data_IF_950717733578
#
_entry.id   IF_950717733578
#
_cell.length_a   1.000
_cell.length_b   1.000
_cell.length_c   1.000
_cell.angle_alpha   90.00
_cell.angle_beta   90.00
_cell.angle_gamma   90.00
#
_symmetry.space_group_name_H-M   'P 1'
#
loop_
_entity.id
_entity.type
_entity.pdbx_description
1 polymer ?
#
# COMPACT_ATOMS: atom_id res chain seq x y z
N UNK A 1 -9.97 -28.28 36.42
CA UNK A 1 -9.46 -27.72 35.17
C UNK A 1 -10.07 -26.87 34.34
N UNK A 2 -9.35 -25.38 34.49
CA UNK A 2 -10.75 -24.68 33.86
C UNK A 2 -9.84 -23.61 33.51
N UNK A 3 -9.93 -23.39 31.98
CA UNK A 3 -9.60 -22.41 31.04
C UNK A 3 -10.66 -21.97 31.04
N UNK A 4 -11.28 -20.79 30.90
CA UNK A 4 -10.48 -19.85 29.94
C UNK A 4 -9.87 -18.30 30.85
N UNK A 5 -9.86 -17.03 30.12
CA UNK A 5 -9.50 -16.54 28.58
C UNK A 5 -8.26 -15.83 28.56
N UNK A 6 -7.81 -16.13 27.44
CA UNK A 6 -6.55 -15.67 26.92
C UNK A 6 -7.46 -14.01 26.24
N UNK A 7 -7.73 -12.87 27.59
CA UNK A 7 -8.29 -11.08 26.70
C UNK A 7 -7.04 -11.13 25.66
N UNK A 8 -7.40 -11.69 23.94
CA UNK A 8 -6.85 -10.77 23.33
C UNK A 8 -7.45 -9.43 23.57
N UNK A 9 -6.47 -8.75 23.92
CA UNK A 9 -6.72 -6.98 24.16
C UNK A 9 -6.71 -6.83 22.76
N UNK A 10 -7.71 -6.88 22.08
CA UNK A 10 -7.60 -5.92 20.94
C UNK A 10 -7.92 -4.57 21.63
N UNK A 11 -6.78 -3.90 21.12
CA UNK A 11 -6.88 -2.00 21.73
C UNK A 11 -5.45 -1.56 20.65
N UNK A 12 -5.50 -1.04 19.99
CA UNK A 12 -6.76 0.09 19.61
C UNK A 12 -6.24 0.59 17.69
N UNK A 13 -7.30 0.53 17.22
CA UNK A 13 -7.76 1.29 16.22
C UNK A 13 -7.31 3.08 15.97
N UNK A 14 -5.74 2.47 15.84
CA UNK A 14 -5.02 3.49 15.40
C UNK A 14 -4.48 3.89 13.83
N UNK A 15 -5.29 5.31 13.77
CA UNK A 15 -5.29 6.02 12.63
C UNK A 15 -5.11 5.58 11.00
N UNK A 16 -6.12 4.77 10.95
CA UNK A 16 -5.89 4.55 9.36
C UNK A 16 -5.18 5.63 8.23
N UNK A 17 -4.36 5.32 7.84
CA UNK A 17 -3.30 6.12 6.62
C UNK A 17 -4.15 5.60 5.28
N UNK A 18 -3.41 5.68 4.37
CA UNK A 18 -3.22 5.19 2.66
C UNK A 18 -2.99 3.59 3.34
N UNK A 19 -4.21 2.86 2.63
CA UNK A 19 -3.58 1.50 2.20
C UNK A 19 -3.62 1.42 0.90
N UNK A 20 -1.84 0.81 0.22
CA UNK A 20 -1.60 0.92 -1.17
C UNK A 20 -0.71 -0.72 -1.51
N UNK A 21 -2.03 -1.03 -2.26
CA UNK A 21 -1.55 -2.39 -2.91
C UNK A 21 -0.90 -2.28 -4.00
N UNK A 22 0.40 -2.92 -4.03
CA UNK A 22 0.79 -3.38 -5.33
C UNK A 22 1.15 -4.32 -6.26
N UNK A 23 0.98 -4.58 -7.16
CA UNK A 23 0.90 -6.03 -7.86
C UNK A 23 2.20 -6.01 -8.65
N UNK A 24 2.89 -7.66 -8.78
CA UNK A 24 4.07 -7.21 -9.70
C UNK A 24 3.55 -7.83 -11.15
N UNK A 25 2.78 -8.68 -11.11
CA UNK A 25 2.27 -9.57 -12.77
C UNK A 25 1.02 -9.87 -12.70
N UNK A 26 0.09 -8.51 -12.80
CA UNK A 26 -1.43 -8.46 -12.81
C UNK A 26 -1.65 -6.81 -13.58
N UNK A 27 -2.39 -6.20 -14.67
CA UNK A 27 -2.72 -5.26 -15.01
C UNK A 27 -3.96 -4.81 -14.12
N UNK A 28 -4.78 -5.48 -13.95
CA UNK A 28 -6.19 -5.32 -13.29
C UNK A 28 -6.82 -5.25 -11.79
N UNK A 29 -5.65 -5.41 -11.38
CA UNK A 29 -5.33 -5.75 -9.46
C UNK A 29 -6.18 -6.49 -8.82
N UNK A 30 -6.61 -7.66 -9.82
CA UNK A 30 -7.11 -8.81 -8.95
C UNK A 30 -5.64 -9.71 -8.59
N UNK A 31 -6.64 -10.03 -6.93
CA UNK A 31 -5.90 -10.98 -6.26
C UNK A 31 -5.71 -12.35 -7.23
N UNK A 32 -5.73 -13.10 -7.80
CA UNK A 32 -6.17 -14.55 -8.55
C UNK A 32 -4.87 -14.83 -8.65
N UNK A 33 -4.96 -16.12 -8.74
CA UNK A 33 -4.16 -17.10 -9.38
C UNK A 33 -2.88 -17.14 -9.14
N UNK A 34 -1.83 -16.99 -9.94
CA UNK A 34 -0.50 -16.94 -9.46
C UNK A 34 -0.11 -15.25 -9.00
N UNK A 35 -1.10 -14.55 -8.67
CA UNK A 35 -0.77 -13.18 -8.83
C UNK A 35 0.32 -13.15 -7.32
N UNK A 36 1.32 -11.91 -7.37
CA UNK A 36 2.06 -11.31 -6.44
C UNK A 36 1.71 -10.27 -6.06
N UNK A 37 1.82 -9.69 -4.15
CA UNK A 37 1.61 -8.32 -4.43
C UNK A 37 1.94 -8.36 -2.99
N UNK A 38 2.19 -6.87 -2.76
CA UNK A 38 2.30 -5.95 -1.53
C UNK A 38 1.34 -5.64 -1.20
N UNK A 39 1.06 -5.13 0.67
CA UNK A 39 0.21 -3.95 0.61
C UNK A 39 1.22 -3.34 1.82
N UNK A 40 1.09 -1.91 1.39
CA UNK A 40 1.84 -1.05 2.06
C UNK A 40 0.61 -0.33 2.81
N UNK A 41 0.55 -0.03 4.27
CA UNK A 41 -0.19 0.88 5.22
C UNK A 41 0.59 1.66 6.43
N UNK A 42 0.22 3.23 5.82
CA UNK A 42 0.97 4.00 6.87
C UNK A 42 0.29 5.63 6.86
N UNK A 43 0.85 6.65 7.14
CA UNK A 43 -0.07 7.51 7.19
C UNK A 43 1.31 8.83 7.15
N UNK A 44 2.69 8.12 6.97
CA UNK A 44 3.97 9.16 6.76
C UNK A 44 3.82 9.72 5.42
N UNK A 45 3.87 11.18 5.68
CA UNK A 45 4.02 12.17 4.54
C UNK A 45 5.82 12.30 4.15
N UNK A 46 6.07 10.54 3.40
CA UNK A 46 7.78 10.63 3.16
C UNK A 46 8.49 10.04 2.04
N UNK A 47 9.32 9.79 1.33
CA UNK A 47 9.66 8.97 0.35
C UNK A 47 9.71 7.84 1.09
N UNK A 48 8.92 6.83 0.16
CA UNK A 48 9.27 5.61 0.11
C UNK A 48 9.56 4.63 -0.90
N UNK A 49 10.19 3.63 -0.67
CA UNK A 49 10.87 3.05 -1.88
C UNK A 49 10.19 1.35 -2.02
N UNK A 50 10.06 1.13 -3.06
CA UNK A 50 9.26 -0.64 -3.55
C UNK A 50 10.16 -1.42 -3.41
N UNK A 51 10.13 -2.21 -1.68
CA UNK A 51 11.51 -2.46 -1.49
C UNK A 51 11.85 -1.92 -0.77
N UNK A 52 13.25 -2.21 0.29
CA UNK A 52 14.07 -2.24 1.56
C UNK A 52 13.06 -1.57 2.03
N UNK A 53 13.79 -0.60 2.88
CA UNK A 53 13.37 0.28 4.50
C UNK A 53 12.08 1.32 4.24
N UNK A 54 11.15 0.92 4.33
CA UNK A 54 9.85 1.70 4.41
C UNK A 54 9.25 2.27 6.05
N UNK A 55 8.81 3.51 5.74
CA UNK A 55 8.41 3.80 7.44
C UNK A 55 7.03 3.53 7.23
N UNK A 56 6.20 3.14 6.39
CA UNK A 56 4.95 2.32 6.52
C UNK A 56 5.25 0.77 6.58
N UNK A 57 4.23 -0.10 7.42
CA UNK A 57 4.03 -1.27 7.02
C UNK A 57 4.31 -2.17 6.05
N UNK A 58 4.80 -3.10 5.56
CA UNK A 58 4.58 -4.25 4.46
C UNK A 58 4.17 -5.53 4.48
N UNK A 59 3.21 -5.54 3.76
CA UNK A 59 2.83 -7.51 4.32
C UNK A 59 2.57 -7.59 2.64
N UNK A 60 3.22 -8.83 2.36
CA UNK A 60 3.46 -9.89 1.16
C UNK A 60 2.87 -10.69 1.19
N UNK A 61 2.11 -11.29 0.11
CA UNK A 61 1.30 -12.36 -0.63
C UNK A 61 1.41 -12.67 -1.86
N UNK A 62 1.45 -13.66 -1.96
CA UNK A 62 1.39 -14.92 -3.36
C UNK A 62 0.34 -15.75 -3.66
N UNK A 63 0.49 -16.47 -5.07
CA UNK A 63 -0.76 -17.35 -5.49
C UNK A 63 -2.09 -16.52 -5.04
N UNK A 64 -2.06 -15.73 -5.74
CA UNK A 64 -3.60 -14.60 -5.32
C UNK A 64 -4.09 -14.88 -3.90
N UNK A 65 -3.18 -14.07 -3.05
CA UNK A 65 -3.80 -14.53 -1.86
C UNK A 65 -3.63 -15.69 -0.79
N UNK A 66 -3.58 -17.00 -1.50
CA UNK A 66 -3.72 -18.11 -0.37
C UNK A 66 -1.95 -18.30 0.46
N UNK A 67 -1.02 -17.80 0.10
CA UNK A 67 0.18 -17.81 1.18
C UNK A 67 0.10 -16.19 1.16
N UNK A 68 0.52 -16.48 2.41
CA UNK A 68 0.83 -14.65 3.26
C UNK A 68 -0.14 -15.41 5.08
N UNK A 69 -0.28 -14.01 5.62
CA UNK A 69 0.65 -12.68 5.52
C UNK A 69 2.05 -13.02 5.67
N UNK A 70 2.86 -12.55 4.79
CA UNK A 70 4.48 -12.76 4.95
C UNK A 70 4.65 -10.89 5.28
N UNK A 71 6.01 -10.83 6.49
CA UNK A 71 6.83 -9.51 6.17
C UNK A 71 7.41 -9.67 4.95
N UNK A 72 7.20 -8.22 4.33
CA UNK A 72 8.06 -8.27 3.09
C UNK A 72 8.88 -8.08 3.15
N UNK A 73 10.35 -8.28 2.01
CA UNK A 73 11.29 -8.66 2.40
C UNK A 73 12.36 -7.73 1.47
N UNK A 74 13.70 -7.13 2.37
CA UNK A 74 14.07 -5.93 1.18
C UNK A 74 14.08 -5.93 -0.06
N UNK A 75 13.77 -7.19 -0.59
CA UNK A 75 14.67 -6.64 -2.18
C UNK A 75 13.92 -6.26 -2.78
N UNK A 76 14.15 -5.93 -3.81
CA UNK A 76 13.38 -4.37 -4.92
C UNK A 76 12.34 -5.30 -5.72
N UNK A 77 11.31 -4.24 -5.37
CA UNK A 77 9.74 -4.56 -6.01
C UNK A 77 9.50 -3.90 -7.03
N UNK A 78 9.43 -5.05 -8.00
CA UNK A 78 9.11 -4.36 -9.51
C UNK A 78 7.43 -4.68 -9.39
N UNK A 79 7.39 -3.00 -9.64
CA UNK A 79 5.48 -2.95 -9.43
C UNK A 79 5.37 -2.95 -10.86
N UNK A 80 4.05 -3.45 -10.94
CA UNK A 80 3.25 -3.91 -12.43
C UNK A 80 2.08 -2.64 -12.57
N UNK A 81 1.11 -2.97 -11.33
CA UNK A 81 0.16 -1.99 -11.34
C UNK A 81 -0.31 -1.65 -9.92
N UNK A 82 -0.98 -0.93 -9.52
CA UNK A 82 -1.42 -0.24 -8.13
C UNK A 82 -2.77 0.41 -7.67
N UNK A 83 -3.32 -0.12 -6.54
CA UNK A 83 -4.61 -0.21 -5.88
C UNK A 83 -4.38 0.44 -4.94
N UNK A 84 -4.83 2.41 -4.59
CA UNK A 84 -4.92 2.71 -3.89
C UNK A 84 -6.35 2.75 -3.05
N UNK A 85 -6.14 2.23 -2.10
CA UNK A 85 -7.51 2.62 -0.75
C UNK A 85 -7.07 4.09 0.06
N UNK A 86 -7.27 5.38 -0.06
CA UNK A 86 -6.66 6.45 0.73
C UNK A 86 -8.18 7.20 0.90
N UNK A 87 -9.06 6.38 1.31
CA UNK A 87 -10.28 6.44 2.49
C UNK A 87 -10.51 6.02 3.47
N UNK A 88 -10.17 6.91 4.56
CA UNK A 88 -10.06 6.67 5.89
C UNK A 88 -11.32 7.10 6.37
N UNK A 89 -11.72 6.30 7.30
CA UNK A 89 -12.45 7.23 8.50
C UNK A 89 -11.85 7.08 10.14
N UNK A 90 -11.38 8.36 10.20
CA UNK A 90 -11.00 8.55 12.08
C UNK A 90 -12.17 9.51 12.39
N UNK A 91 -12.29 9.44 13.35
CA UNK A 91 -13.25 9.99 14.34
C UNK A 91 -14.54 10.42 13.57
N UNK A 92 -14.64 9.86 12.81
CA UNK A 92 -16.49 10.31 12.16
C UNK A 92 -16.05 11.38 10.92
N UNK A 93 -14.69 11.91 10.53
CA UNK A 93 -14.43 12.37 9.50
C UNK A 93 -13.76 11.41 8.17
N UNK A 94 -14.27 11.73 7.21
CA UNK A 94 -13.40 10.97 5.79
C UNK A 94 -12.30 11.72 5.66
N UNK A 95 -10.90 11.24 5.79
CA UNK A 95 -9.88 11.59 5.35
C UNK A 95 -9.09 10.82 4.27
N UNK A 96 -8.37 11.81 3.27
CA UNK A 96 -8.55 11.02 1.72
C UNK A 96 -6.92 10.98 1.82
N UNK A 97 -6.52 10.43 1.43
CA UNK A 97 -5.06 9.93 0.70
C UNK A 97 -4.63 9.94 -0.66
N UNK A 98 -3.86 11.13 -1.16
CA UNK A 98 -3.28 10.92 -2.68
C UNK A 98 -1.77 10.21 -2.64
N UNK A 99 -2.06 9.12 -3.25
CA UNK A 99 -0.09 8.85 -3.73
C UNK A 99 0.17 9.85 -5.19
N UNK A 100 1.68 9.82 -4.88
CA UNK A 100 2.38 10.41 -6.41
C UNK A 100 3.65 9.11 -6.23
N UNK A 101 3.93 8.90 -7.80
CA UNK A 101 4.35 7.82 -8.14
C UNK A 101 5.50 7.56 -8.81
N UNK A 102 6.74 7.71 -8.35
CA UNK A 102 8.02 8.18 -9.58
C UNK A 102 9.26 6.92 -9.90
N UNK A 103 9.77 7.61 -10.76
CA UNK A 103 10.43 6.38 -11.64
C UNK A 103 11.92 6.25 -11.24
N UNK A 104 12.25 6.93 -9.90
CA UNK A 104 13.75 6.94 -9.27
C UNK A 104 13.27 6.78 -7.99
N UNK A 105 14.26 6.07 -6.73
CA UNK A 105 14.16 5.94 -5.35
C UNK A 105 14.27 6.91 -4.65
N UNK A 106 14.15 8.20 -4.90
CA UNK A 106 14.54 9.38 -4.25
C UNK A 106 12.98 10.36 -4.31
N UNK A 107 12.28 9.74 -4.85
CA UNK A 107 10.95 10.57 -4.91
C UNK A 107 11.29 12.10 -6.11
N UNK A 108 12.28 12.30 -7.18
CA UNK A 108 12.88 13.07 -7.59
C UNK A 108 11.83 13.42 -8.72
N UNK A 109 12.07 12.60 -9.75
CA UNK A 109 11.68 12.31 -10.93
C UNK A 109 10.19 12.00 -10.98
N UNK A 110 8.96 12.62 -11.24
CA UNK A 110 7.93 12.42 -11.28
C UNK A 110 7.40 11.98 -12.52
N UNK A 111 7.02 10.18 -12.64
CA UNK A 111 6.58 9.34 -13.56
C UNK A 111 4.75 10.47 -13.58
N UNK A 112 3.98 10.25 -12.71
CA UNK A 112 2.48 10.98 -12.80
C UNK A 112 2.16 11.26 -11.86
N UNK A 113 0.85 11.89 -11.20
CA UNK A 113 0.29 11.90 -10.44
C UNK A 113 -1.48 11.68 -10.95
N UNK A 114 -2.09 11.49 -9.43
CA UNK A 114 -2.56 10.19 -8.73
C UNK A 114 -4.16 10.11 -10.15
N UNK A 115 -4.03 8.48 -10.81
CA UNK A 115 -5.70 8.03 -9.67
C UNK A 115 -5.31 6.72 -10.17
N UNK A 116 -5.78 5.69 -9.64
CA UNK A 116 -6.11 4.24 -9.58
C UNK A 116 -5.60 3.48 -10.85
N UNK A 117 -4.22 3.13 -11.07
CA UNK A 117 -3.73 2.78 -11.97
C UNK A 117 -3.60 1.33 -12.27
N UNK A 118 -5.17 0.82 -12.66
CA UNK A 118 -5.10 -1.07 -12.56
C UNK A 118 -5.19 -1.17 -13.88
N UNK A 119 -3.95 -0.62 -14.74
CA UNK A 119 -3.67 -0.36 -16.22
C UNK A 119 -2.00 -0.82 -16.01
N UNK A 120 -1.71 -1.62 -15.89
CA UNK A 120 -0.21 -2.38 -15.84
C UNK A 120 1.11 -1.19 -16.35
N UNK A 121 1.94 -1.20 -15.81
CA UNK A 121 3.26 -0.41 -16.23
C UNK A 121 3.84 -1.20 -17.37
N UNK A 122 5.21 -1.06 -17.91
CA UNK A 122 5.62 -1.43 -18.93
C UNK A 122 7.39 -1.25 -17.82
N UNK A 123 7.52 -0.27 -17.53
CA UNK A 123 8.38 0.20 -16.48
C UNK A 123 7.63 0.84 -14.85
N UNK A 124 7.47 0.26 -13.97
CA UNK A 124 6.75 0.62 -12.50
C UNK A 124 7.33 1.28 -12.02
N UNK A 125 6.56 2.15 -11.10
CA UNK A 125 7.48 3.07 -10.05
C UNK A 125 8.30 2.37 -9.24
N UNK A 126 9.74 3.13 -8.84
CA UNK A 126 10.57 2.51 -7.76
C UNK A 126 9.84 3.02 -6.26
N UNK A 127 9.54 4.63 -6.27
CA UNK A 127 8.66 4.87 -5.03
C UNK A 127 7.93 5.46 -5.06
N UNK A 128 6.98 5.35 -3.86
CA UNK A 128 6.28 6.71 -3.18
C UNK A 128 5.76 7.31 -2.69
N UNK A 129 4.98 8.44 -2.64
CA UNK A 129 5.22 9.52 -1.65
C UNK A 129 3.18 9.87 -1.46
N UNK A 130 2.98 9.29 -0.22
CA UNK A 130 1.37 9.67 -0.14
C UNK A 130 0.87 10.78 0.77
N UNK A 131 0.69 11.46 0.94
CA UNK A 131 0.03 13.28 1.57
C UNK A 131 -1.77 12.84 1.70
N UNK A 132 -2.13 13.00 2.71
CA UNK A 132 -3.32 13.89 2.70
C UNK A 132 -3.62 14.96 2.04
N UNK A 133 -4.72 14.31 1.26
CA UNK A 133 -5.28 15.53 -0.05
C UNK A 133 -6.35 16.73 0.26
N UNK A 134 -5.64 17.70 -0.25
CA UNK A 134 -6.10 19.25 -0.19
C UNK A 134 -7.86 19.26 -0.10
N UNK A 135 -8.47 18.66 -0.98
CA UNK A 135 -9.50 18.48 -1.13
C UNK A 135 -10.02 17.36 -0.78
N UNK A 136 -11.43 17.30 -0.61
CA UNK A 136 -12.40 16.13 -0.26
C UNK A 136 -12.67 15.42 -1.86
N UNK A 137 -12.33 16.38 -3.27
CA UNK A 137 -12.50 16.13 -4.55
C UNK A 137 -11.74 15.37 -5.16
N UNK A 138 -10.58 15.40 -4.43
CA UNK A 138 -8.76 14.52 -4.65
C UNK A 138 -9.28 13.27 -4.85
N UNK A 139 -10.06 12.78 -4.13
CA UNK A 139 -10.49 11.04 -4.25
C UNK A 139 -12.01 11.26 -4.90
#
# INVERSE_FOLDING_TARGET
MLLPLAIISGLAALSQGYVLTVYKNVDDCKAEGDTNYRIYEGDYDGCQVFGGQSGSTCTEYSNGGTIGPNVCSSDVWEVHSVALDGKTQISGAQLCYACTYYTDEHCGSLNQSPQWYCDGWDAGPKSFRCELAQSPGDC
#
